data_IF_704042389788
#
_entry.id   IF_704042389788
#
_cell.length_a   1.000
_cell.length_b   1.000
_cell.length_c   1.000
_cell.angle_alpha   90.00
_cell.angle_beta   90.00
_cell.angle_gamma   90.00
#
_symmetry.space_group_name_H-M   'P 1'
#
loop_
_entity.id
_entity.type
_entity.pdbx_description
1 polymer ?
#
# COMPACT_ATOMS: atom_id res chain seq x y z
N UNK A 1 -5.80 21.34 13.96
CA UNK A 1 -7.45 21.16 14.49
C UNK A 1 -8.46 20.30 13.55
N UNK A 2 -9.29 19.28 13.73
CA UNK A 2 -9.68 18.47 13.22
C UNK A 2 -11.20 18.40 13.93
N UNK A 3 -12.19 18.46 13.19
CA UNK A 3 -14.12 17.98 13.62
C UNK A 3 -13.42 16.36 13.54
N UNK A 4 -14.17 15.59 14.55
CA UNK A 4 -13.96 14.42 15.19
C UNK A 4 -14.92 13.79 14.85
N UNK A 5 -16.33 14.16 14.58
CA UNK A 5 -17.71 13.32 14.75
C UNK A 5 -17.97 13.10 16.19
N UNK A 6 -18.73 12.72 16.45
CA UNK A 6 -19.37 12.52 17.98
C UNK A 6 -18.46 11.34 18.46
N UNK A 7 -17.63 11.31 19.71
CA UNK A 7 -16.84 11.16 19.82
C UNK A 7 -17.25 10.49 21.38
N UNK A 8 -18.53 10.89 22.20
CA UNK A 8 -18.64 10.80 23.36
C UNK A 8 -19.90 10.42 23.50
N UNK A 9 -20.57 9.77 21.95
CA UNK A 9 -22.28 9.40 21.99
C UNK A 9 -23.42 10.78 21.90
N UNK A 10 -23.21 11.97 22.35
CA UNK A 10 -24.20 12.82 22.36
C UNK A 10 -24.94 13.44 21.97
N UNK A 11 -24.59 12.96 20.33
CA UNK A 11 -25.24 13.35 19.42
C UNK A 11 -24.97 14.59 18.69
N UNK A 12 -23.85 15.26 19.30
CA UNK A 12 -22.95 16.38 18.37
C UNK A 12 -21.49 16.10 18.52
N UNK A 13 -21.28 16.66 17.21
CA UNK A 13 -19.75 16.67 16.51
C UNK A 13 -18.77 17.27 17.74
N UNK A 14 -17.63 16.72 17.73
CA UNK A 14 -16.34 17.20 18.40
C UNK A 14 -15.63 17.77 17.92
N UNK A 15 -14.48 18.60 18.40
CA UNK A 15 -13.29 19.16 18.15
C UNK A 15 -12.23 19.09 19.18
N UNK A 16 -11.01 18.31 18.15
CA UNK A 16 -10.08 18.19 18.40
C UNK A 16 -8.85 19.31 18.30
N UNK A 17 -7.70 19.50 18.80
CA UNK A 17 -6.83 20.55 18.85
C UNK A 17 -5.51 20.13 19.40
N UNK A 18 -4.74 20.15 18.87
CA UNK A 18 -3.29 19.72 18.88
C UNK A 18 -2.46 20.63 19.51
N UNK A 19 -1.79 20.66 20.53
CA UNK A 19 -0.38 21.51 20.94
C UNK A 19 0.90 20.25 21.27
N UNK A 20 1.91 20.36 19.50
CA UNK A 20 2.55 19.24 19.63
C UNK A 20 3.90 19.69 20.44
N UNK A 21 4.10 21.11 20.86
CA UNK A 21 5.21 21.67 21.55
C UNK A 21 4.63 21.09 23.14
N UNK A 22 3.50 21.44 23.13
CA UNK A 22 3.46 20.75 24.88
C UNK A 22 4.60 19.80 25.62
N UNK A 23 4.37 19.84 26.80
CA UNK A 23 5.01 19.10 27.77
C UNK A 23 4.75 17.96 29.44
N UNK A 24 3.53 17.63 28.57
CA UNK A 24 2.80 16.84 29.04
C UNK A 24 3.40 16.05 30.52
N UNK A 25 2.71 15.46 31.74
CA UNK A 25 3.28 15.01 32.82
C UNK A 25 5.46 15.19 33.08
N UNK A 26 5.43 16.29 32.50
CA UNK A 26 7.10 16.93 32.67
C UNK A 26 7.56 16.58 31.00
N UNK A 27 7.24 15.86 30.51
CA UNK A 27 7.74 15.18 28.76
C UNK A 27 7.82 15.82 28.11
N UNK A 28 9.33 16.38 28.10
CA UNK A 28 9.48 17.82 26.40
C UNK A 28 8.85 17.31 25.76
N UNK A 29 7.89 18.52 24.98
CA UNK A 29 7.97 18.43 23.92
C UNK A 29 7.02 17.06 23.30
N UNK A 30 6.24 16.43 24.70
CA UNK A 30 5.83 15.37 24.06
C UNK A 30 4.45 15.72 23.53
N UNK A 31 3.90 16.49 23.03
CA UNK A 31 2.63 17.13 22.61
C UNK A 31 1.33 16.72 23.24
N UNK A 32 0.10 17.40 23.30
CA UNK A 32 -0.82 17.51 23.72
C UNK A 32 -2.17 17.73 22.93
N UNK A 33 -3.17 16.58 23.24
CA UNK A 33 -4.60 16.80 22.00
C UNK A 33 -5.17 17.21 23.22
N UNK A 34 -6.01 18.80 22.76
CA UNK A 34 -7.50 18.84 23.65
C UNK A 34 -8.44 18.30 22.72
N UNK A 35 -9.47 17.68 23.37
CA UNK A 35 -10.56 17.14 22.85
C UNK A 35 -11.90 18.24 23.12
N UNK A 36 -12.75 18.32 22.73
CA UNK A 36 -13.69 19.87 23.20
C UNK A 36 -14.70 18.90 22.75
N UNK A 37 -15.68 18.40 23.55
CA UNK A 37 -17.16 17.90 23.37
C UNK A 37 -18.43 19.17 22.50
N UNK A 38 -19.00 18.80 21.65
CA UNK A 38 -20.17 19.01 20.92
C UNK A 38 -21.34 19.74 21.80
N UNK A 39 -21.56 20.94 21.65
CA UNK A 39 -23.12 20.84 22.68
C UNK A 39 -24.38 22.00 21.72
N UNK A 40 -25.20 21.12 22.27
CA UNK A 40 -26.33 22.43 21.64
C UNK A 40 -26.04 23.85 22.11
N UNK A 41 -26.05 24.04 23.36
CA UNK A 41 -25.91 25.48 23.94
C UNK A 41 -25.06 26.25 23.50
N UNK A 42 -23.90 26.04 22.62
CA UNK A 42 -22.82 26.24 22.15
C UNK A 42 -21.55 26.59 23.18
N UNK A 43 -20.55 27.49 22.56
CA UNK A 43 -19.38 27.43 23.20
C UNK A 43 -19.06 29.14 24.26
N UNK A 44 -18.70 29.06 24.97
CA UNK A 44 -17.75 30.40 25.42
C UNK A 44 -16.42 30.80 24.45
N UNK A 45 -16.91 32.41 24.70
CA UNK A 45 -16.05 32.79 23.43
C UNK A 45 -14.08 32.01 23.81
N UNK A 46 -14.00 32.31 24.80
CA UNK A 46 -13.05 31.51 25.31
C UNK A 46 -13.30 30.31 26.23
N UNK A 47 -12.56 28.85 25.42
CA UNK A 47 -12.47 27.24 25.96
C UNK A 47 -10.87 27.84 26.96
N UNK A 48 -10.84 27.62 28.48
CA UNK A 48 -9.33 27.15 28.80
C UNK A 48 -9.31 25.44 28.93
N UNK A 49 -8.37 24.99 28.67
CA UNK A 49 -8.16 23.53 28.12
C UNK A 49 -8.02 22.58 29.44
N UNK A 50 -7.72 23.76 30.66
CA UNK A 50 -6.77 23.08 31.62
C UNK A 50 -8.88 22.87 32.53
N UNK A 51 -9.51 23.23 31.75
CA UNK A 51 -11.11 22.79 32.51
C UNK A 51 -11.95 21.57 31.83
N UNK A 52 -11.02 20.73 30.71
CA UNK A 52 -11.33 19.29 30.47
C UNK A 52 -10.91 18.57 31.28
N UNK A 53 -12.45 18.33 31.87
CA UNK A 53 -12.33 17.03 33.33
C UNK A 53 -13.22 15.72 32.75
N UNK A 54 -13.12 15.46 31.56
CA UNK A 54 -13.84 14.16 31.04
C UNK A 54 -15.46 14.82 30.80
N UNK A 55 -15.89 15.93 31.05
CA UNK A 55 -17.45 15.82 30.82
C UNK A 55 -17.84 16.83 29.95
N UNK A 56 -16.48 17.82 29.73
CA UNK A 56 -17.15 18.64 28.50
C UNK A 56 -15.94 18.38 27.28
N UNK A 57 -14.86 17.04 27.93
CA UNK A 57 -13.58 16.77 26.90
C UNK A 57 -12.95 16.36 28.01
N UNK A 58 -11.75 16.06 27.02
CA UNK A 58 -10.52 15.63 27.15
C UNK A 58 -9.15 15.86 27.17
N UNK A 59 -8.32 15.62 27.56
CA UNK A 59 -6.50 15.85 27.40
C UNK A 59 -6.24 14.35 26.86
N UNK A 60 -5.85 14.16 25.54
CA UNK A 60 -4.68 12.90 25.61
C UNK A 60 -3.16 13.96 25.06
N UNK A 61 -2.47 13.05 26.33
CA UNK A 61 -1.09 13.52 26.27
C UNK A 61 0.19 12.47 25.67
N UNK A 62 1.26 13.14 25.02
CA UNK A 62 1.91 12.41 24.47
C UNK A 62 2.91 11.28 24.95
N UNK A 63 3.44 10.59 24.19
CA UNK A 63 3.71 9.18 24.76
C UNK A 63 4.78 9.77 25.56
N UNK A 64 6.04 9.98 24.87
CA UNK A 64 7.40 10.21 25.74
C UNK A 64 7.73 11.44 24.95
N UNK A 65 9.28 12.53 25.54
CA UNK A 65 10.04 13.32 25.24
C UNK A 65 10.50 13.36 23.65
N UNK A 66 9.72 14.72 23.16
CA UNK A 66 10.26 14.79 21.95
C UNK A 66 9.27 13.90 20.74
N UNK A 67 8.00 13.64 21.07
CA UNK A 67 7.25 13.14 20.66
C UNK A 67 6.58 13.89 19.57
N UNK A 68 6.02 15.08 19.74
CA UNK A 68 5.39 15.89 19.22
C UNK A 68 4.02 15.80 18.50
N UNK A 69 3.20 14.46 19.51
CA UNK A 69 1.46 14.12 19.75
C UNK A 69 0.97 15.37 19.49
N UNK A 70 0.03 15.05 18.76
CA UNK A 70 -1.17 16.14 18.09
C UNK A 70 -0.39 17.28 16.55
N UNK A 71 0.35 17.08 16.64
CA UNK A 71 0.62 17.86 15.45
C UNK A 71 0.17 17.70 13.93
N UNK A 72 -0.51 16.10 13.87
CA UNK A 72 -1.72 15.88 12.78
C UNK A 72 -2.66 15.32 13.80
N UNK A 73 -4.22 15.83 13.63
CA UNK A 73 -5.15 15.21 13.92
C UNK A 73 -6.10 15.30 12.95
N UNK A 74 -7.25 13.95 13.04
CA UNK A 74 -8.02 13.65 12.21
C UNK A 74 -9.34 12.91 13.34
N UNK A 75 -10.67 13.45 12.73
CA UNK A 75 -11.74 12.32 12.74
C UNK A 75 -11.18 10.89 12.12
N UNK A 76 -11.43 10.23 12.76
CA UNK A 76 -11.24 8.67 12.35
C UNK A 76 -12.70 7.79 11.96
N UNK A 77 -13.71 8.02 11.74
CA UNK A 77 -14.86 7.82 11.70
C UNK A 77 -14.92 6.37 12.86
N UNK A 78 -16.00 5.55 12.50
CA UNK A 78 -16.23 4.24 13.54
C UNK A 78 -14.92 3.22 13.29
N UNK A 79 -13.77 3.43 13.73
CA UNK A 79 -12.63 2.21 13.43
C UNK A 79 -12.69 1.01 13.71
N UNK A 80 -13.60 1.03 15.38
CA UNK A 80 -14.01 -0.70 15.75
C UNK A 80 -14.92 -0.93 15.74
N UNK A 81 -16.07 -0.18 15.21
CA UNK A 81 -17.83 -0.63 15.13
C UNK A 81 -18.47 -0.24 16.38
N UNK A 82 -17.82 0.61 16.98
CA UNK A 82 -18.78 0.68 18.65
C UNK A 82 -19.77 1.08 18.53
N UNK A 83 -19.69 2.27 17.67
CA UNK A 83 -20.71 3.31 17.15
C UNK A 83 -20.46 4.62 17.30
N UNK A 84 -19.27 5.13 17.96
CA UNK A 84 -18.82 6.35 18.47
C UNK A 84 -17.59 6.44 17.63
N UNK A 85 -17.63 8.09 16.96
CA UNK A 85 -16.34 8.20 16.34
C UNK A 85 -15.33 8.09 16.78
N UNK A 86 -14.21 7.81 16.35
CA UNK A 86 -12.52 7.79 17.21
C UNK A 86 -11.92 8.88 16.76
N UNK A 87 -10.68 9.25 17.31
CA UNK A 87 -9.68 9.67 16.78
C UNK A 87 -8.60 9.74 16.48
N UNK A 88 -7.81 10.08 15.05
CA UNK A 88 -6.50 9.71 14.76
C UNK A 88 -5.47 10.50 15.15
N UNK A 89 -4.34 10.90 15.99
CA UNK A 89 -3.49 11.55 16.26
C UNK A 89 -2.19 11.17 15.81
N UNK A 90 -1.68 11.92 15.02
CA UNK A 90 -0.23 11.86 14.43
C UNK A 90 0.79 12.51 15.71
N UNK A 91 2.11 11.94 15.60
CA UNK A 91 3.63 12.58 16.07
C UNK A 91 4.62 12.18 15.38
N UNK A 92 4.92 12.97 14.79
CA UNK A 92 5.92 12.42 14.13
C UNK A 92 7.40 12.61 14.44
N UNK A 93 7.96 12.75 15.89
CA UNK A 93 9.14 12.81 16.20
C UNK A 93 9.72 11.68 16.71
N UNK A 94 10.46 11.02 17.72
CA UNK A 94 11.02 10.00 17.83
C UNK A 94 10.35 9.49 19.02
N UNK A 95 9.70 7.80 19.04
CA UNK A 95 9.00 7.35 20.02
C UNK A 95 9.75 6.46 20.94
N UNK A 96 9.58 5.97 22.21
CA UNK A 96 10.12 4.96 23.10
C UNK A 96 10.44 3.68 22.42
N UNK A 97 11.43 2.82 22.31
CA UNK A 97 11.74 1.91 21.49
C UNK A 97 11.63 1.81 20.25
N UNK A 98 10.93 3.18 19.73
CA UNK A 98 11.08 2.83 17.82
C UNK A 98 12.51 3.44 17.57
N UNK A 99 12.89 3.37 16.08
CA UNK A 99 13.84 4.01 15.17
C UNK A 99 13.91 5.35 15.29
N UNK A 100 14.59 6.23 15.52
CA UNK A 100 14.70 7.61 15.54
C UNK A 100 14.42 8.24 14.62
N UNK A 101 13.33 9.42 14.91
CA UNK A 101 12.54 10.26 13.99
C UNK A 101 11.58 9.19 13.14
N UNK A 102 10.89 7.86 13.67
CA UNK A 102 10.39 7.63 12.67
C UNK A 102 8.88 7.49 12.65
N UNK A 103 8.80 8.57 13.74
CA UNK A 103 6.83 9.15 13.89
C UNK A 103 6.36 7.45 14.13
N UNK A 104 4.96 7.71 14.29
CA UNK A 104 3.67 7.43 14.31
C UNK A 104 2.35 8.06 14.39
N UNK A 105 1.67 7.60 14.57
CA UNK A 105 -0.01 7.58 14.85
C UNK A 105 -0.42 6.72 16.10
N UNK A 106 -1.63 7.00 16.59
CA UNK A 106 -2.67 6.47 17.04
C UNK A 106 -4.15 6.56 16.87
N UNK A 107 -4.87 5.71 16.74
CA UNK A 107 -6.23 5.66 16.86
C UNK A 107 -6.63 5.43 18.09
N UNK A 108 -7.53 6.59 19.09
CA UNK A 108 -7.86 6.49 20.52
C UNK A 108 -9.29 6.33 19.74
N UNK A 109 -9.78 5.26 20.43
CA UNK A 109 -11.25 4.93 20.35
C UNK A 109 -12.29 5.65 21.48
N UNK A 110 -13.40 5.91 21.20
CA UNK A 110 -14.85 7.33 21.37
C UNK A 110 -14.94 6.20 22.71
N UNK A 111 -15.77 6.42 23.23
CA UNK A 111 -16.92 6.11 23.75
C UNK A 111 -17.85 6.96 25.29
N UNK A 112 -18.72 5.91 26.08
CA UNK A 112 -19.34 6.19 26.89
C UNK A 112 -18.83 6.66 28.38
N UNK A 113 -17.87 6.21 28.60
CA UNK A 113 -16.33 6.70 29.59
C UNK A 113 -15.22 6.58 29.11
N UNK A 114 -14.90 7.79 28.34
CA UNK A 114 -14.01 8.69 28.31
C UNK A 114 -13.32 9.11 29.48
N UNK A 115 -12.24 8.88 29.50
CA UNK A 115 -11.12 9.67 30.76
C UNK A 115 -10.96 10.98 30.47
N UNK A 116 -11.37 12.12 31.60
CA UNK A 116 -10.48 13.10 31.60
C UNK A 116 -8.99 13.29 30.97
N UNK A 117 -8.03 12.61 31.25
CA UNK A 117 -6.68 12.74 30.11
C UNK A 117 -6.79 10.74 30.01
N UNK A 118 -5.94 11.14 28.88
CA UNK A 118 -5.84 9.77 28.55
C UNK A 118 -3.80 9.56 28.11
N UNK A 119 -3.20 8.80 28.49
CA UNK A 119 -1.89 8.82 28.64
C UNK A 119 -1.60 7.66 27.34
N UNK A 120 -0.60 8.65 26.19
CA UNK A 120 -0.26 7.19 24.79
C UNK A 120 0.73 6.29 25.03
N UNK A 121 1.50 6.80 26.24
CA UNK A 121 2.40 5.55 26.76
C UNK A 121 1.81 4.81 26.93
N UNK A 122 0.33 5.00 27.60
CA UNK A 122 0.10 3.76 28.66
C UNK A 122 -1.48 3.17 27.94
N UNK A 123 -1.60 3.38 26.52
CA UNK A 123 -3.00 3.11 25.52
C UNK A 123 -2.87 1.91 25.81
N UNK A 124 -4.42 1.19 26.15
CA UNK A 124 -4.42 -0.15 26.32
C UNK A 124 -5.09 -0.25 24.85
N UNK A 125 -5.66 -1.75 24.07
CA UNK A 125 -5.84 -2.50 23.04
C UNK A 125 -7.83 -1.57 23.65
N UNK A 126 -8.41 -1.91 24.47
CA UNK A 126 -9.67 -1.48 24.58
C UNK A 126 -10.02 0.05 24.57
N UNK A 127 -8.96 0.66 24.39
CA UNK A 127 -8.88 2.30 24.01
C UNK A 127 -8.08 2.84 22.78
N UNK A 128 -7.71 2.10 22.21
CA UNK A 128 -7.06 2.36 20.97
C UNK A 128 -6.39 1.56 20.37
N UNK A 129 -5.47 2.06 19.45
CA UNK A 129 -4.06 1.38 18.47
C UNK A 129 -3.35 2.08 18.01
N UNK A 130 -2.03 1.40 18.46
CA UNK A 130 -0.99 2.44 18.28
C UNK A 130 -0.35 2.29 16.92
N UNK A 131 0.06 2.85 16.28
CA UNK A 131 1.24 2.67 14.51
C UNK A 131 2.03 3.30 14.45
N UNK A 132 3.10 2.61 15.19
CA UNK A 132 4.24 2.70 14.95
C UNK A 132 4.94 3.29 13.94
N UNK A 133 6.08 4.20 14.04
CA UNK A 133 6.77 4.69 12.13
C UNK A 133 8.31 3.14 12.30
N UNK A 134 8.24 2.93 11.11
CA UNK A 134 8.82 1.54 10.95
C UNK A 134 10.46 2.07 10.74
N UNK A 135 10.49 2.86 9.97
CA UNK A 135 11.62 3.29 9.07
C UNK A 135 12.30 4.80 10.41
N UNK A 136 13.67 4.59 10.43
CA UNK A 136 13.92 6.22 10.96
C UNK A 136 14.43 7.02 10.13
N UNK A 137 13.52 8.42 10.53
CA UNK A 137 13.55 9.24 9.63
C UNK A 137 12.36 9.86 8.29
N UNK A 138 11.36 8.51 9.03
CA UNK A 138 9.78 8.89 7.95
C UNK A 138 8.89 9.43 8.00
N UNK A 139 9.16 10.20 9.47
CA UNK A 139 8.44 11.37 9.56
C UNK A 139 6.75 10.84 9.54
N UNK A 140 6.54 9.68 9.90
CA UNK A 140 5.56 8.72 10.20
C UNK A 140 4.63 9.38 11.04
N UNK A 141 3.04 10.00 10.52
CA UNK A 141 2.08 10.13 11.45
C UNK A 141 2.44 11.98 11.24
N UNK A 142 3.31 12.78 10.38
CA UNK A 142 3.45 13.99 10.17
C UNK A 142 2.13 14.62 9.46
N UNK A 143 1.29 13.52 8.75
CA UNK A 143 -0.01 13.74 7.96
C UNK A 143 -0.56 12.76 8.55
N UNK A 144 -2.34 12.73 8.43
CA UNK A 144 -3.34 11.91 8.79
C UNK A 144 -4.27 12.65 8.38
N UNK A 145 -5.33 11.36 7.86
CA UNK A 145 -6.58 11.59 7.47
C UNK A 145 -7.84 10.85 7.91
N UNK A 146 -9.16 10.58 7.83
CA UNK A 146 -9.62 9.81 7.86
C UNK A 146 -9.89 9.22 6.43
N UNK A 147 -10.03 7.54 6.28
CA UNK A 147 -10.37 7.80 4.76
C UNK A 147 -11.58 7.25 4.68
N UNK A 148 -12.31 6.64 5.57
CA UNK A 148 -13.89 5.86 5.66
C UNK A 148 -13.72 4.71 5.32
N UNK A 149 -14.92 3.96 5.23
CA UNK A 149 -14.88 2.47 5.04
C UNK A 149 -14.59 2.58 3.09
N UNK A 150 -12.94 2.33 2.81
CA UNK A 150 -12.34 1.85 1.74
C UNK A 150 -12.97 0.76 1.06
N UNK A 151 -13.00 -0.41 2.03
CA UNK A 151 -12.90 -1.82 1.98
C UNK A 151 -13.92 -2.79 1.58
N UNK A 152 -15.28 -2.33 2.54
CA UNK A 152 -16.36 -2.06 2.53
C UNK A 152 -16.46 -3.39 3.64
N UNK A 153 -15.57 -3.11 4.62
CA UNK A 153 -16.09 -4.05 5.39
C UNK A 153 -17.56 -3.29 6.64
N UNK A 154 -17.76 -2.28 6.78
CA UNK A 154 -18.43 -1.69 7.70
C UNK A 154 -17.24 -1.16 8.80
N UNK A 155 -15.98 -1.34 8.70
CA UNK A 155 -15.38 0.06 9.52
C UNK A 155 -14.83 0.97 8.81
N UNK A 156 -14.63 2.04 9.49
CA UNK A 156 -13.80 3.29 8.74
C UNK A 156 -12.40 3.08 9.14
N UNK A 157 -12.06 3.23 7.58
CA UNK A 157 -10.28 3.22 7.90
C UNK A 157 -9.40 4.60 8.16
N UNK A 158 -8.43 4.54 7.98
CA UNK A 158 -7.50 5.60 8.77
C UNK A 158 -6.13 5.78 7.24
N UNK A 159 -5.84 6.95 7.14
CA UNK A 159 -4.49 7.46 6.71
C UNK A 159 -3.49 8.02 7.02
N UNK A 160 -2.19 7.16 7.17
CA UNK A 160 -1.23 7.69 8.01
C UNK A 160 -0.37 7.81 6.79
N UNK A 161 0.74 9.26 6.73
CA UNK A 161 1.72 9.13 5.87
C UNK A 161 3.15 9.45 6.40
N UNK A 162 3.84 8.71 6.10
CA UNK A 162 5.62 8.27 5.97
C UNK A 162 6.64 9.21 5.18
N UNK A 163 6.15 10.45 4.80
CA UNK A 163 6.80 11.41 3.80
C UNK A 163 8.54 11.12 3.49
N UNK A 164 9.19 10.21 4.32
CA UNK A 164 10.70 10.32 4.32
C UNK A 164 10.70 8.93 3.75
N UNK A 165 10.17 7.98 3.86
CA UNK A 165 10.59 7.02 3.86
C UNK A 165 11.01 6.34 2.65
N UNK A 166 12.24 5.99 2.49
CA UNK A 166 12.79 5.06 1.68
C UNK A 166 12.89 3.44 1.73
N UNK A 167 12.00 3.37 1.03
CA UNK A 167 11.92 1.24 1.18
C UNK A 167 12.84 0.95 -0.22
N UNK A 168 13.80 1.04 -0.58
CA UNK A 168 14.40 0.05 -1.47
C UNK A 168 13.93 0.38 -3.12
N UNK A 169 13.10 1.06 -3.54
CA UNK A 169 12.28 0.48 -4.98
C UNK A 169 12.43 2.33 -5.90
N UNK A 170 13.48 2.81 -5.32
CA UNK A 170 13.41 4.69 -6.06
C UNK A 170 12.59 5.62 -5.96
N UNK A 171 11.54 5.81 -4.83
CA UNK A 171 10.72 6.81 -4.21
C UNK A 171 10.76 7.16 -2.67
N UNK A 172 10.98 8.32 -2.49
CA UNK A 172 10.89 8.60 -0.90
C UNK A 172 9.85 9.61 -0.42
N UNK A 173 8.60 8.36 0.35
CA UNK A 173 7.78 8.90 1.13
C UNK A 173 6.22 7.36 1.17
N UNK A 174 5.60 7.01 1.69
CA UNK A 174 4.83 6.31 1.62
C UNK A 174 3.58 6.65 2.61
N UNK A 175 2.59 6.51 1.89
CA UNK A 175 1.18 6.69 2.60
C UNK A 175 0.54 5.04 3.15
N UNK A 176 0.47 4.88 4.76
CA UNK A 176 -0.03 3.33 4.68
C UNK A 176 -1.95 3.74 5.06
N UNK A 177 -2.22 3.07 4.19
CA UNK A 177 -4.04 2.80 4.66
C UNK A 177 -4.31 1.77 5.18
N UNK A 178 -4.65 2.04 6.67
CA UNK A 178 -4.96 1.18 7.59
C UNK A 178 -5.96 0.90 7.78
N UNK A 179 -6.79 -0.58 8.01
CA UNK A 179 -8.39 -1.35 7.91
C UNK A 179 -9.05 -0.91 9.54
N UNK A 180 -10.13 -0.45 9.45
CA UNK A 180 -10.80 -0.31 10.79
C UNK A 180 -10.66 -2.35 11.48
N UNK A 181 -10.87 -2.22 12.37
CA UNK A 181 -11.51 -3.93 13.09
C UNK A 181 -11.64 -3.80 14.67
N UNK A 182 -13.41 -4.30 14.67
CA UNK A 182 -13.33 -4.90 15.91
C UNK A 182 -12.21 -5.88 16.79
N UNK A 183 -11.21 -6.60 16.03
CA UNK A 183 -10.44 -7.35 17.29
C UNK A 183 -9.30 -6.69 18.11
N UNK A 184 -9.31 -5.37 18.09
CA UNK A 184 -8.59 -4.58 18.98
C UNK A 184 -7.24 -5.15 19.06
N UNK A 185 -6.45 -4.97 17.96
CA UNK A 185 -4.83 -5.22 18.26
C UNK A 185 -3.31 -4.76 19.10
N UNK A 186 -4.46 -3.46 19.47
CA UNK A 186 -3.67 -2.50 20.53
C UNK A 186 -2.35 -1.97 19.85
N UNK A 187 -1.94 -2.87 19.14
CA UNK A 187 -0.73 -2.42 17.75
C UNK A 187 -0.89 -2.94 16.66
N UNK A 188 -0.70 -1.89 15.21
CA UNK A 188 -0.61 -2.75 14.27
C UNK A 188 0.80 -2.07 13.56
N UNK A 189 1.38 -3.24 13.28
CA UNK A 189 3.00 -3.27 13.02
C UNK A 189 2.55 -2.78 10.99
N UNK A 190 3.04 -1.43 11.05
CA UNK A 190 2.88 -0.88 9.40
C UNK A 190 3.98 -1.72 8.60
N UNK A 191 5.03 -2.27 8.92
CA UNK A 191 6.02 -2.88 7.96
C UNK A 191 5.17 -3.67 7.68
N UNK A 192 4.15 -4.97 8.01
CA UNK A 192 3.69 -6.10 7.60
C UNK A 192 2.11 -5.86 7.09
N UNK A 193 1.54 -4.65 6.83
CA UNK A 193 0.39 -4.22 6.58
C UNK A 193 0.37 -5.11 4.83
N UNK A 194 -0.88 -6.02 4.84
CA UNK A 194 -1.46 -6.77 3.74
C UNK A 194 -2.98 -6.47 3.83
N UNK A 195 -3.59 -6.93 2.33
CA UNK A 195 -4.92 -6.51 2.31
C UNK A 195 -5.53 -7.62 3.05
N UNK A 196 -5.13 -8.46 2.97
CA UNK A 196 -6.12 -9.95 3.99
C UNK A 196 -6.35 -9.61 5.05
N UNK A 197 -5.93 -8.63 6.13
CA UNK A 197 -5.10 -8.82 7.55
C UNK A 197 -5.47 -7.08 7.54
N UNK A 198 -5.37 -6.08 7.23
CA UNK A 198 -4.73 -4.81 7.96
C UNK A 198 -4.95 -3.56 7.12
N UNK A 199 -4.87 -3.64 6.02
CA UNK A 199 -4.64 -2.31 5.24
C UNK A 199 -3.14 -2.33 3.86
N UNK A 200 -2.90 -1.36 3.53
CA UNK A 200 -1.84 -1.54 2.71
C UNK A 200 -1.12 -0.75 2.36
N UNK A 201 0.13 -0.86 1.92
CA UNK A 201 1.00 0.65 1.57
C UNK A 201 1.16 1.06 0.04
N UNK A 202 1.03 2.61 0.28
CA UNK A 202 -0.06 3.46 -0.89
C UNK A 202 1.62 4.01 -1.08
N UNK A 203 2.26 3.83 -2.37
CA UNK A 203 3.28 4.12 -3.00
C UNK A 203 3.38 4.93 -4.18
N UNK A 204 4.36 6.13 -4.03
CA UNK A 204 4.33 7.11 -5.03
C UNK A 204 5.03 6.17 -6.51
N UNK A 205 5.03 6.51 -7.96
CA UNK A 205 5.38 6.19 -8.74
C UNK A 205 6.43 7.54 -9.26
N UNK A 206 7.70 6.87 -8.97
CA UNK A 206 9.09 7.97 -9.58
C UNK A 206 9.81 7.89 -8.76
N UNK A 207 11.41 8.54 -8.81
CA UNK A 207 12.08 8.77 -8.18
C UNK A 207 11.93 10.08 -7.32
N UNK A 208 11.93 10.44 -6.34
CA UNK A 208 11.87 11.63 -5.47
C UNK A 208 10.71 12.36 -5.25
N UNK A 209 9.76 11.19 -5.23
CA UNK A 209 8.28 11.97 -5.09
C UNK A 209 7.45 11.36 -3.15
N UNK A 210 7.33 12.55 -2.64
CA UNK A 210 7.14 12.24 -1.03
C UNK A 210 5.52 12.11 -0.53
N UNK A 211 5.25 10.88 -1.24
CA UNK A 211 3.85 10.07 -1.30
C UNK A 211 3.83 10.21 0.37
N UNK A 212 2.79 10.63 0.60
CA UNK A 212 2.13 11.01 1.54
C UNK A 212 2.12 12.33 2.61
N UNK A 213 2.77 13.28 2.04
CA UNK A 213 3.20 14.52 2.23
C UNK A 213 2.04 15.09 2.79
N UNK A 214 0.64 14.75 1.78
CA UNK A 214 -0.85 15.09 2.27
C UNK A 214 -1.57 14.16 1.94
N UNK A 215 -2.61 14.02 2.60
CA UNK A 215 -3.72 12.87 2.85
C UNK A 215 -4.86 13.63 2.81
N UNK A 216 -6.01 12.84 2.01
CA UNK A 216 -7.81 12.90 2.28
C UNK A 216 -8.40 11.81 2.01
N UNK A 217 -9.57 11.63 2.78
CA UNK A 217 -10.77 10.72 2.67
C UNK A 217 -11.63 11.54 1.80
N UNK A 218 -11.65 11.49 0.89
CA UNK A 218 -12.94 12.87 -0.24
C UNK A 218 -14.35 11.95 0.42
N UNK A 219 -14.27 10.46 0.86
CA UNK A 219 -15.48 9.72 0.56
C UNK A 219 -15.43 9.25 -0.65
N UNK A 220 -16.75 8.87 -1.22
CA UNK A 220 -16.96 7.97 -2.83
C UNK A 220 -17.34 9.26 -3.65
N UNK A 221 -16.16 9.21 -4.53
CA UNK A 221 -15.95 10.19 -5.50
C UNK A 221 -16.13 9.81 -7.29
N UNK A 222 -16.05 8.81 -7.02
CA UNK A 222 -16.56 7.61 -8.60
C UNK A 222 -18.10 7.13 -8.33
N UNK A 223 -19.07 6.85 -7.21
CA UNK A 223 -19.98 6.74 -6.99
C UNK A 223 -20.12 5.48 -6.82
N UNK A 224 -19.36 4.54 -6.64
CA UNK A 224 -19.44 3.15 -5.87
C UNK A 224 -19.97 2.73 -5.08
N UNK A 225 -19.83 3.35 -3.91
CA UNK A 225 -20.39 2.80 -2.66
C UNK A 225 -19.27 2.77 -1.86
N UNK A 226 -17.88 2.87 -2.50
CA UNK A 226 -16.88 2.72 -1.15
C UNK A 226 -16.10 4.16 -1.01
N UNK A 227 -15.64 4.48 0.04
CA UNK A 227 -14.90 5.79 0.44
C UNK A 227 -13.28 5.51 -0.65
N UNK A 228 -12.93 6.57 -1.33
CA UNK A 228 -11.92 7.19 -1.79
C UNK A 228 -10.44 7.79 -1.20
N UNK A 229 -9.89 7.80 -1.64
CA UNK A 229 -8.63 8.44 -0.87
C UNK A 229 -7.76 8.39 -1.64
N UNK A 230 -7.37 10.13 -1.30
CA UNK A 230 -6.03 10.59 -2.13
C UNK A 230 -4.73 11.32 -1.34
N UNK A 231 -3.69 10.87 -2.10
CA UNK A 231 -2.66 11.13 -1.76
C UNK A 231 -1.54 12.06 -2.64
N UNK A 232 -0.96 13.23 -1.82
CA UNK A 232 -0.28 13.67 -2.64
C UNK A 232 1.50 13.22 -2.57
N UNK A 233 1.82 13.57 -3.19
CA UNK A 233 3.49 13.47 -3.41
C UNK A 233 4.22 14.24 -4.28
N UNK A 234 4.12 15.79 -3.36
CA UNK A 234 5.37 17.03 -3.99
C UNK A 234 6.58 16.48 -4.21
N UNK A 235 7.03 17.14 -5.08
CA UNK A 235 8.49 17.13 -5.54
C UNK A 235 9.33 17.60 -4.65
N UNK A 236 10.68 17.50 -4.54
CA UNK A 236 11.51 17.61 -4.06
C UNK A 236 11.38 19.40 -3.57
N UNK A 237 11.93 20.23 -2.79
CA UNK A 237 12.11 21.58 -2.83
C UNK A 237 13.06 21.77 -3.99
N UNK A 238 13.21 22.58 -5.36
CA UNK A 238 13.84 22.51 -6.44
C UNK A 238 14.22 21.47 -7.05
N UNK A 239 13.21 20.60 -7.17
CA UNK A 239 13.11 19.41 -7.70
C UNK A 239 12.29 20.00 -9.24
N UNK A 240 13.35 19.77 -10.53
CA UNK A 240 12.52 19.95 -11.56
C UNK A 240 11.01 19.34 -12.02
N UNK A 241 10.52 18.16 -11.56
CA UNK A 241 9.74 17.09 -11.83
C UNK A 241 8.51 18.25 -10.92
N UNK A 242 7.29 18.00 -11.51
CA UNK A 242 5.77 17.84 -10.90
C UNK A 242 5.31 17.30 -9.68
N UNK A 243 4.87 17.79 -8.52
CA UNK A 243 3.98 16.96 -7.91
C UNK A 243 3.19 15.90 -8.70
N UNK A 244 2.76 15.04 -7.85
CA UNK A 244 1.65 13.85 -8.20
C UNK A 244 0.51 13.74 -6.79
N UNK A 245 -0.42 14.10 -7.60
CA UNK A 245 -1.35 13.57 -6.90
C UNK A 245 -2.43 11.98 -7.57
N UNK A 246 -2.09 10.92 -6.46
CA UNK A 246 -2.88 10.04 -6.40
C UNK A 246 -4.07 9.83 -5.62
N UNK A 247 -4.98 9.42 -6.47
CA UNK A 247 -6.42 8.80 -6.33
C UNK A 247 -6.29 7.46 -6.50
N UNK A 248 -6.84 6.73 -4.86
CA UNK A 248 -6.93 5.49 -5.33
C UNK A 248 -8.18 5.41 -4.96
N UNK A 249 -9.25 4.22 -5.61
CA UNK A 249 -10.30 3.97 -5.33
C UNK A 249 -10.75 2.90 -4.30
N UNK A 250 -11.33 3.09 -3.70
CA UNK A 250 -12.45 1.98 -2.99
C UNK A 250 -12.87 0.90 -3.47
N UNK A 251 -12.96 -0.46 -2.42
CA UNK A 251 -13.92 -1.35 -3.50
C UNK A 251 -13.90 -2.38 -2.92
N UNK A 252 -14.48 -3.49 -2.64
CA UNK A 252 -14.76 -5.18 -2.50
C UNK A 252 -13.04 -5.72 -2.77
N UNK A 253 -12.87 -6.25 -1.68
CA UNK A 253 -11.73 -7.36 -1.83
C UNK A 253 -12.19 -8.44 -2.92
N UNK A 254 -11.60 -8.22 -3.96
CA UNK A 254 -11.59 -9.15 -5.23
C UNK A 254 -12.08 -10.60 -4.79
N UNK A 255 -13.11 -11.55 -4.08
CA UNK A 255 -13.04 -12.82 -4.28
C UNK A 255 -12.11 -13.59 -4.95
N UNK A 256 -11.69 -14.13 -3.71
CA UNK A 256 -10.39 -15.18 -3.77
C UNK A 256 -10.59 -15.88 -5.48
N UNK A 257 -9.77 -16.06 -5.96
CA UNK A 257 -10.15 -16.56 -7.48
C UNK A 257 -9.84 -17.81 -7.15
N UNK A 258 -10.74 -18.53 -7.85
CA UNK A 258 -11.76 -19.61 -7.62
C UNK A 258 -10.22 -21.17 -7.59
N UNK A 259 -10.26 -22.03 -6.31
CA UNK A 259 -9.16 -22.89 -6.39
C UNK A 259 -9.67 -23.49 -8.05
N UNK A 260 -7.97 -23.59 -8.42
CA UNK A 260 -7.69 -24.14 -9.79
C UNK A 260 -8.37 -26.01 -9.85
N UNK A 261 -9.06 -26.07 -10.76
CA UNK A 261 -9.63 -27.08 -11.21
C UNK A 261 -9.14 -28.11 -10.66
N UNK A 262 -9.66 -29.47 -10.11
CA UNK A 262 -8.74 -30.75 -9.65
C UNK A 262 -8.60 -31.07 -10.90
N UNK A 263 -7.04 -31.28 -11.40
CA UNK A 263 -6.23 -32.15 -12.50
C UNK A 263 -6.87 -33.16 -12.89
N UNK A 264 -7.62 -32.84 -14.47
CA UNK A 264 -8.51 -33.67 -14.83
C UNK A 264 -7.43 -35.59 -14.33
N UNK A 265 -8.51 -35.82 -14.20
CA UNK A 265 -8.46 -37.58 -14.18
C UNK A 265 -7.95 -38.20 -15.18
N UNK A 266 -6.83 -39.07 -14.94
CA UNK A 266 -6.06 -39.45 -16.21
C UNK A 266 -7.15 -40.32 -17.35
N UNK A 267 -7.65 -40.41 -18.55
CA UNK A 267 -8.49 -41.01 -18.64
C UNK A 267 -7.91 -42.39 -19.22
N UNK A 268 -8.71 -43.85 -19.01
CA UNK A 268 -8.43 -45.00 -19.03
C UNK A 268 -7.61 -45.11 -20.39
N UNK A 269 -6.31 -45.44 -20.77
CA UNK A 269 -5.73 -46.17 -21.89
C UNK A 269 -6.73 -47.24 -22.32
N UNK A 270 -7.36 -47.10 -23.94
CA UNK A 270 -8.02 -47.92 -24.36
C UNK A 270 -6.95 -48.85 -24.76
N UNK A 271 -6.45 -50.11 -24.66
CA UNK A 271 -5.26 -51.20 -25.32
C UNK A 271 -6.48 -51.60 -26.29
N UNK A 272 -5.93 -51.01 -27.74
CA UNK A 272 -6.14 -50.96 -28.85
C UNK A 272 -5.84 -52.80 -29.14
N UNK A 273 -6.54 -53.60 -29.40
CA UNK A 273 -6.40 -55.29 -29.85
C UNK A 273 -5.27 -55.59 -30.80
N UNK A 274 -4.46 -56.60 -30.14
CA UNK A 274 -3.74 -57.50 -30.98
C UNK A 274 -4.07 -58.24 -32.63
N UNK A 275 -3.39 -57.30 -33.17
CA UNK A 275 -3.36 -58.19 -34.51
C UNK A 275 -2.47 -59.61 -34.18
N UNK A 276 -2.96 -60.58 -34.25
CA UNK A 276 -2.50 -61.95 -34.99
C UNK A 276 -2.49 -62.53 -36.31
N UNK A 277 -1.51 -62.52 -36.89
CA UNK A 277 -1.16 -62.82 -38.23
C UNK A 277 0.06 -64.38 -38.07
N UNK A 278 -1.32 -65.46 -38.59
CA UNK A 278 -0.67 -66.74 -38.44
C UNK A 278 0.11 -67.77 -39.69
N UNK A 279 0.50 -68.46 -38.90
CA UNK A 279 1.47 -69.91 -39.95
C UNK A 279 1.45 -69.92 -42.08
N UNK A 280 2.33 -69.98 -42.16
CA UNK A 280 3.27 -71.21 -42.50
C UNK A 280 3.97 -71.46 -43.60
N UNK A 281 4.69 -72.51 -43.86
CA UNK A 281 6.36 -73.64 -43.55
C UNK A 281 7.17 -73.96 -44.60
N UNK A 282 8.48 -74.12 -44.26
CA UNK A 282 9.15 -75.34 -45.03
C UNK A 282 9.52 -74.72 -46.33
N UNK A 283 11.21 -74.82 -46.62
CA UNK A 283 12.29 -75.39 -47.63
C UNK A 283 13.83 -74.55 -47.48
N UNK A 284 14.69 -75.34 -47.45
CA UNK A 284 15.88 -75.94 -47.68
C UNK A 284 16.50 -74.56 -48.47
N UNK A 285 17.95 -74.85 -47.76
CA UNK A 285 19.47 -74.29 -48.38
C UNK A 285 19.67 -73.25 -49.47
N UNK A 286 20.26 -72.37 -49.32
CA UNK A 286 21.90 -71.56 -49.42
C UNK A 286 22.30 -70.40 -49.49
N UNK A 287 24.05 -70.34 -48.70
CA UNK A 287 24.13 -69.60 -48.94
C UNK A 287 24.29 -68.18 -49.12
N UNK A 288 24.27 -67.15 -48.51
CA UNK A 288 25.74 -65.86 -48.83
C UNK A 288 25.27 -64.97 -47.49
N UNK A 289 26.69 -64.42 -46.81
CA UNK A 289 26.95 -64.14 -45.85
C UNK A 289 25.99 -62.12 -45.40
N UNK A 290 25.65 -62.27 -44.34
CA UNK A 290 25.45 -60.71 -44.04
C UNK A 290 25.97 -60.27 -43.06
N UNK A 291 25.83 -59.11 -43.34
CA UNK A 291 26.45 -57.63 -43.13
C UNK A 291 25.36 -56.85 -42.15
N UNK A 292 26.16 -55.94 -41.40
CA UNK A 292 25.05 -55.15 -40.56
C UNK A 292 24.07 -55.25 -39.14
N UNK A 293 24.97 -54.75 -38.15
CA UNK A 293 24.99 -54.72 -36.85
C UNK A 293 23.75 -55.01 -36.23
N UNK A 294 23.78 -55.76 -34.71
CA UNK A 294 23.14 -56.12 -33.34
C UNK A 294 23.39 -54.40 -32.75
N UNK A 295 22.33 -54.06 -32.33
CA UNK A 295 20.88 -54.42 -30.90
C UNK A 295 21.81 -53.07 -30.13
N UNK A 296 21.22 -52.09 -29.28
CA UNK A 296 20.60 -51.54 -28.26
C UNK A 296 20.69 -53.01 -27.34
N UNK A 297 20.46 -53.33 -26.07
CA UNK A 297 19.53 -52.64 -25.09
C UNK A 297 20.44 -52.31 -23.87
N UNK A 298 19.99 -51.63 -22.74
CA UNK A 298 20.01 -51.32 -21.40
C UNK A 298 20.56 -51.92 -20.77
N UNK A 299 21.04 -51.30 -19.61
CA UNK A 299 20.90 -51.12 -17.98
C UNK A 299 21.98 -50.26 -17.18
N UNK A 300 21.61 -49.96 -16.79
CA UNK A 300 21.06 -49.39 -15.45
C UNK A 300 22.15 -49.75 -13.97
N UNK A 301 22.22 -49.06 -13.20
CA UNK A 301 22.84 -49.10 -12.28
C UNK A 301 24.15 -48.39 -11.46
N UNK A 302 24.23 -47.12 -11.12
CA UNK A 302 24.37 -46.99 -9.86
C UNK A 302 25.83 -46.22 -9.58
N UNK A 303 25.79 -45.17 -9.20
CA UNK A 303 26.71 -44.70 -8.34
C UNK A 303 27.76 -43.96 -7.73
N UNK A 304 28.15 -43.49 -6.87
CA UNK A 304 29.51 -42.58 -5.84
C UNK A 304 29.81 -41.70 -6.78
N UNK A 305 29.77 -40.92 -6.51
CA UNK A 305 30.86 -39.97 -5.43
C UNK A 305 32.21 -39.14 -6.07
N UNK A 306 32.45 -37.92 -5.38
CA UNK A 306 33.51 -37.11 -5.84
C UNK A 306 34.35 -37.16 -6.47
N UNK A 307 34.94 -35.78 -6.33
CA UNK A 307 35.96 -34.79 -6.71
C UNK A 307 36.28 -33.61 -7.82
N UNK A 308 35.55 -32.34 -7.25
CA UNK A 308 36.66 -31.40 -6.59
C UNK A 308 37.14 -30.83 -8.53
N UNK A 309 37.24 -29.45 -8.47
CA UNK A 309 37.77 -28.20 -8.88
C UNK A 309 38.07 -27.94 -10.54
N UNK A 310 37.59 -27.15 -11.36
CA UNK A 310 38.08 -25.86 -10.86
C UNK A 310 38.62 -25.18 -12.09
N UNK A 311 37.96 -23.92 -12.21
CA UNK A 311 38.60 -22.80 -13.19
C UNK A 311 38.28 -23.38 -14.85
N UNK A 312 38.53 -22.92 -15.72
CA UNK A 312 38.80 -21.34 -15.97
C UNK A 312 38.14 -20.89 -17.56
N UNK A 313 37.76 -19.76 -17.38
CA UNK A 313 37.97 -18.96 -18.66
C UNK A 313 37.95 -19.76 -20.30
N UNK A 314 36.93 -19.03 -20.80
CA UNK A 314 37.93 -18.00 -21.92
C UNK A 314 36.90 -18.11 -23.37
N UNK A 315 36.29 -17.06 -23.54
CA UNK A 315 35.77 -16.14 -25.25
C UNK A 315 36.43 -17.01 -26.24
N UNK A 316 36.07 -17.50 -27.33
CA UNK A 316 36.04 -16.88 -29.03
C UNK A 316 34.44 -17.26 -29.32
N UNK A 317 33.90 -16.20 -30.20
CA UNK A 317 34.44 -15.72 -31.15
C UNK A 317 33.95 -16.36 -32.39
N UNK A 318 32.98 -15.36 -33.18
CA UNK A 318 33.17 -15.61 -34.63
C UNK A 318 32.68 -16.68 -35.39
N UNK A 319 31.43 -16.27 -36.67
CA UNK A 319 31.37 -16.50 -38.12
C UNK A 319 29.47 -16.40 -38.26
N UNK A 320 29.02 -15.20 -38.87
CA UNK A 320 29.15 -14.68 -40.38
C UNK A 320 28.18 -15.32 -41.62
N UNK A 321 27.41 -15.20 -41.34
CA UNK A 321 26.45 -14.94 -43.13
C UNK A 321 26.11 -15.69 -44.09
N UNK A 322 25.77 -15.84 -45.05
CA UNK A 322 24.77 -14.80 -45.81
C UNK A 322 23.34 -14.80 -45.92
N UNK A 323 22.63 -14.16 -46.46
CA UNK A 323 22.94 -12.71 -47.25
C UNK A 323 22.27 -13.30 -48.90
N UNK A 324 20.77 -12.60 -49.16
CA UNK A 324 20.42 -12.54 -50.34
C UNK A 324 19.61 -10.90 -50.55
N UNK A 325 19.36 -10.21 -51.45
CA UNK A 325 18.55 -9.56 -52.11
C UNK A 325 18.04 -9.01 -53.52
N UNK A 326 16.82 -8.54 -53.60
CA UNK A 326 16.12 -8.01 -54.54
C UNK A 326 15.75 -8.46 -55.77
N UNK A 327 14.35 -7.37 -55.96
CA UNK A 327 13.27 -7.85 -57.16
C UNK A 327 13.32 -7.35 -58.33
N UNK A 328 13.04 -7.08 -59.24
CA UNK A 328 11.34 -6.76 -59.59
C UNK A 328 10.60 -7.93 -60.50
N UNK A 329 9.45 -6.74 -61.53
CA UNK A 329 8.47 -6.11 -60.92
C UNK A 329 7.09 -6.02 -62.08
N UNK A 330 5.74 -5.78 -61.60
CA UNK A 330 4.57 -5.09 -62.29
C UNK A 330 3.58 -6.18 -62.62
N UNK A 331 2.25 -6.33 -62.60
CA UNK A 331 0.99 -5.77 -61.78
C UNK A 331 0.05 -6.92 -62.38
N UNK A 332 -1.91 -6.21 -62.01
CA UNK A 332 -2.44 -5.52 -60.88
C UNK A 332 -3.85 -6.69 -60.72
N UNK A 333 -4.46 -6.58 -59.69
CA UNK A 333 -5.88 -7.03 -59.29
C UNK A 333 -6.03 -6.96 -57.55
N UNK A 334 -7.12 -6.06 -57.74
CA UNK A 334 -7.88 -6.98 -56.54
C UNK A 334 -7.94 -6.94 -54.82
N UNK A 335 -8.40 -5.80 -54.00
CA UNK A 335 -9.22 -6.57 -52.45
C UNK A 335 -8.85 -6.68 -51.29
N UNK A 336 -9.54 -5.51 -50.63
CA UNK A 336 -8.47 -5.77 -49.38
C UNK A 336 -8.93 -6.91 -48.25
N UNK A 337 -8.14 -7.15 -47.76
CA UNK A 337 -8.23 -8.41 -46.31
C UNK A 337 -8.19 -7.65 -45.17
N UNK A 338 -9.51 -7.84 -44.15
CA UNK A 338 -9.26 -7.08 -42.65
C UNK A 338 -8.06 -7.19 -41.94
N UNK A 339 -8.02 -6.70 -40.87
CA UNK A 339 -6.91 -6.30 -39.65
C UNK A 339 -6.53 -8.14 -39.38
N UNK A 340 -5.24 -8.71 -39.89
CA UNK A 340 -4.37 -9.52 -39.54
C UNK A 340 -3.90 -9.12 -37.51
N UNK A 341 -3.88 -10.05 -36.61
CA UNK A 341 -3.20 -10.51 -35.29
C UNK A 341 -1.66 -10.22 -35.73
N UNK A 342 -1.14 -8.84 -34.33
CA UNK A 342 0.03 -8.62 -34.25
C UNK A 342 0.17 -10.10 -33.40
N UNK A 343 1.48 -10.75 -33.61
CA UNK A 343 2.62 -11.52 -32.73
C UNK A 343 3.42 -10.55 -31.62
N UNK A 344 3.34 -11.67 -30.59
CA UNK A 344 4.18 -11.64 -29.49
C UNK A 344 5.43 -11.57 -29.41
N UNK A 345 6.16 -10.81 -28.72
CA UNK A 345 8.05 -11.14 -28.77
C UNK A 345 8.39 -12.45 -28.09
N UNK A 346 9.35 -12.84 -28.25
CA UNK A 346 10.14 -14.16 -27.38
C UNK A 346 10.53 -13.97 -26.14
N UNK A 347 10.23 -14.72 -25.49
CA UNK A 347 10.77 -14.95 -23.80
C UNK A 347 12.45 -15.13 -23.57
N UNK A 348 12.82 -14.41 -22.96
CA UNK A 348 14.37 -14.69 -22.08
C UNK A 348 14.39 -13.29 -20.94
N UNK A 349 14.77 -14.09 -19.75
CA UNK A 349 15.24 -13.86 -18.51
C UNK A 349 14.57 -12.92 -17.74
N UNK A 350 13.87 -13.91 -16.79
CA UNK A 350 13.12 -13.73 -15.54
C UNK A 350 13.67 -13.37 -14.51
N UNK A 351 12.97 -12.30 -13.75
CA UNK A 351 13.09 -11.64 -12.54
C UNK A 351 12.33 -12.29 -11.95
N UNK A 352 12.90 -12.69 -10.79
CA UNK A 352 11.89 -13.12 -9.40
C UNK A 352 10.66 -12.10 -9.14
N UNK A 353 9.81 -12.87 -8.66
CA UNK A 353 9.12 -11.72 -7.70
C UNK A 353 8.07 -10.68 -7.84
N UNK A 354 7.30 -11.07 -8.99
CA UNK A 354 6.74 -9.91 -9.24
C UNK A 354 5.28 -10.78 -8.88
N UNK A 355 4.84 -10.72 -7.91
CA UNK A 355 3.25 -10.81 -7.39
C UNK A 355 2.48 -9.34 -7.16
N UNK A 356 2.56 -9.09 -8.36
CA UNK A 356 1.83 -8.04 -8.90
C UNK A 356 -0.13 -8.18 -9.18
N UNK A 357 -0.87 -7.36 -7.90
CA UNK A 357 -2.46 -7.55 -8.34
C UNK A 357 -2.83 -7.51 -9.86
N UNK A 358 -3.69 -8.76 -9.63
CA UNK A 358 -4.06 -9.13 -10.83
C UNK A 358 -5.01 -8.04 -11.77
N UNK A 359 -4.93 -7.63 -12.89
CA UNK A 359 -5.39 -6.98 -13.78
C UNK A 359 -6.89 -6.48 -13.13
N UNK A 360 -7.39 -5.62 -12.26
CA UNK A 360 -8.72 -5.46 -12.69
C UNK A 360 -8.62 -3.62 -11.10
N UNK A 361 -8.83 -2.89 -11.93
CA UNK A 361 -8.90 -1.57 -11.36
C UNK A 361 -8.05 -0.92 -10.30
N UNK A 362 -7.13 -0.80 -11.06
CA UNK A 362 -5.94 0.28 -10.46
C UNK A 362 -6.26 1.77 -11.30
N UNK A 363 -7.05 2.68 -11.63
CA UNK A 363 -7.27 3.52 -12.40
C UNK A 363 -6.26 4.46 -11.62
N UNK A 364 -4.92 4.45 -11.54
CA UNK A 364 -4.16 5.50 -11.10
C UNK A 364 -4.15 7.22 -12.32
N UNK A 365 -5.21 8.08 -12.00
CA UNK A 365 -5.57 8.96 -12.53
C UNK A 365 -4.18 9.67 -12.14
N UNK A 366 -3.13 10.02 -13.07
CA UNK A 366 -1.79 10.73 -12.94
C UNK A 366 -2.27 11.77 -13.75
N UNK A 367 -2.94 12.99 -12.63
CA UNK A 367 -2.81 14.34 -12.83
C UNK A 367 -1.85 15.40 -12.89
N UNK A 368 -0.81 15.26 -13.36
CA UNK A 368 0.50 16.39 -13.54
C UNK A 368 -0.48 17.37 -14.24
N UNK A 369 -0.71 18.19 -12.80
CA UNK A 369 -1.12 19.56 -12.91
C UNK A 369 0.33 20.44 -12.57
N UNK A 370 0.62 21.35 -13.71
CA UNK A 370 1.80 22.50 -13.36
C UNK A 370 1.29 23.52 -12.20
N UNK A 371 1.30 23.19 -11.28
CA UNK A 371 1.28 24.45 -10.56
C UNK A 371 2.45 25.22 -10.23
N UNK A 372 2.72 25.80 -10.78
CA UNK A 372 3.97 27.22 -10.65
C UNK A 372 4.08 27.48 -9.42
N UNK A 373 3.31 27.45 -8.51
CA UNK A 373 3.37 28.13 -6.91
C UNK A 373 2.36 27.28 -5.82
N UNK A 374 3.09 26.20 -4.96
CA UNK A 374 2.58 25.71 -4.49
C UNK A 374 2.23 25.78 -3.01
N UNK A 375 2.43 27.04 -2.75
CA UNK A 375 1.82 27.68 -1.43
C UNK A 375 0.72 29.20 -1.69
N UNK A 376 0.31 29.25 -2.71
CA UNK A 376 -0.40 30.42 -3.13
C UNK A 376 -1.55 29.72 -3.79
N UNK A 377 -1.39 28.65 -3.87
CA UNK A 377 -2.45 28.48 -4.77
C UNK A 377 -3.50 27.13 -3.64
N UNK A 378 -3.03 26.28 -2.14
CA UNK A 378 -3.64 26.61 -0.84
C UNK A 378 -4.19 27.40 -0.35
N UNK A 379 -3.58 28.45 -0.29
CA UNK A 379 -4.74 29.63 0.64
C UNK A 379 -5.60 30.45 -0.19
N UNK A 380 -5.91 30.11 -0.99
CA UNK A 380 -6.48 30.15 -2.61
C UNK A 380 -7.95 29.67 -2.56
N UNK A 381 -7.92 28.16 -1.89
CA UNK A 381 -8.92 27.37 -1.67
C UNK A 381 -9.34 26.96 -0.59
N UNK A 382 -8.79 27.54 0.15
CA UNK A 382 -9.07 27.27 1.60
C UNK A 382 -8.79 28.43 3.09
N UNK A 383 -8.11 29.14 2.38
CA UNK A 383 -7.76 30.32 3.21
C UNK A 383 -8.64 31.52 3.10
N UNK A 384 -9.79 31.78 4.04
CA UNK A 384 -10.31 33.08 4.48
C UNK A 384 -10.06 33.68 5.74
N UNK A 385 -8.74 34.24 5.44
CA UNK A 385 -8.30 35.43 6.75
C UNK A 385 -7.88 36.37 5.97
N UNK A 386 -8.83 37.50 6.03
CA UNK A 386 -7.69 39.28 6.07
C UNK A 386 -6.99 38.72 7.26
N UNK A 387 -5.66 39.39 7.06
CA UNK A 387 -5.52 40.55 6.68
C UNK A 387 -4.18 41.24 6.78
N UNK A 388 -3.90 42.78 6.39
CA UNK A 388 -2.74 43.64 7.06
C UNK A 388 -1.91 43.01 7.66
N UNK A 389 -0.65 42.59 7.10
CA UNK A 389 0.49 42.54 8.08
C UNK A 389 0.98 43.54 9.13
N UNK A 390 0.62 43.09 10.57
CA UNK A 390 1.94 43.37 11.35
C UNK A 390 2.67 41.98 11.96
N UNK A 391 3.72 42.42 12.23
CA UNK A 391 4.14 41.51 12.75
C UNK A 391 4.37 41.93 14.15
N UNK A 392 4.18 40.21 15.35
CA UNK A 392 4.68 40.57 16.00
C UNK A 392 5.20 39.39 16.80
N UNK A 393 6.64 39.42 17.36
CA UNK A 393 7.57 39.12 17.86
C UNK A 393 7.43 39.99 19.50
N UNK A 394 6.86 39.41 20.41
CA UNK A 394 6.50 40.16 21.58
C UNK A 394 6.19 39.22 22.65
#
# INVERSE_FOLDING_TARGET
MALLGDVNGDGFADLAVGAPDADPLGRENAGEVYIVFGRADGFPASLDPGTLDGTEGLVVQGPNPGAFAGFAVAGAGDVNGDGFDDLLIGAYGTLDGGPAGAGGAWVVFGGDDLPARLDLAALTADRGIALPGVVAGSDTGRSVAAAGDVNGDGFDDVLVGARYTDLAAGGEGVAYLVFGRDDDPGVIDLATLDVDHAGCTLRGTGPDVYAGFALAGPGDIDGDGFADVVVGAPAPPGGADPGTVYVVYGGEEPAAPPAPAPAPTPAPLLMADAFTYGDAPSGDTDGVTPASWPTDPWSDVAGAAMGTQGETEAALAGASAPGLAAAPPDAPGDGPPGPVAAAAPPAGEQADALRVFGETLLHVLNLALPFADPVGAWDRLFGGADDRGESFWG
#
